data_IF_158329781510
#
_entry.id   IF_158329781510
#
_cell.length_a   1.000
_cell.length_b   1.000
_cell.length_c   1.000
_cell.angle_alpha   90.00
_cell.angle_beta   90.00
_cell.angle_gamma   90.00
#
_symmetry.space_group_name_H-M   'P 1'
#
loop_
_entity.id
_entity.type
_entity.pdbx_description
1 polymer ?
#
# COMPACT_ATOMS: atom_id res chain seq x y z
N UNK A 1 9.04 -28.84 21.21
CA UNK A 1 10.78 -28.13 20.93
C UNK A 1 10.73 -27.22 22.02
N UNK A 2 11.72 -26.88 22.73
CA UNK A 2 11.63 -26.10 23.93
C UNK A 2 12.61 -25.13 23.55
N UNK A 3 12.19 -23.58 23.65
CA UNK A 3 12.98 -22.00 22.88
C UNK A 3 13.58 -21.36 24.23
N UNK A 4 13.82 -22.05 25.45
CA UNK A 4 14.44 -21.54 26.53
C UNK A 4 15.37 -21.18 26.55
N UNK A 5 16.47 -21.23 25.52
CA UNK A 5 17.72 -20.77 25.22
C UNK A 5 18.13 -21.05 23.79
N UNK A 6 17.28 -19.84 23.40
CA UNK A 6 17.35 -19.75 22.08
C UNK A 6 18.06 -18.52 21.97
N UNK A 7 19.17 -18.05 21.60
CA UNK A 7 20.34 -16.82 21.91
C UNK A 7 19.52 -16.00 20.65
N UNK A 8 18.68 -15.25 20.74
CA UNK A 8 18.20 -14.21 20.37
C UNK A 8 18.65 -13.52 19.37
N UNK A 9 19.04 -12.90 18.37
CA UNK A 9 20.26 -11.61 17.62
C UNK A 9 19.81 -10.89 18.25
N UNK A 10 19.88 -9.79 18.93
CA UNK A 10 19.58 -8.42 18.86
C UNK A 10 19.45 -7.59 18.04
N UNK A 11 18.89 -7.44 17.13
CA UNK A 11 18.57 -6.76 15.66
C UNK A 11 18.89 -5.78 16.88
N UNK A 12 19.27 -4.27 15.98
CA UNK A 12 19.05 -3.29 16.48
C UNK A 12 17.71 -2.81 15.89
N UNK A 13 16.95 -1.76 17.30
CA UNK A 13 15.71 -1.34 17.27
C UNK A 13 16.54 -0.10 16.24
N UNK A 14 15.66 0.07 15.09
CA UNK A 14 16.27 1.37 14.21
C UNK A 14 15.60 2.64 14.38
N UNK A 15 15.23 2.57 16.06
CA UNK A 15 14.60 3.95 16.27
C UNK A 15 14.18 5.22 15.56
N UNK A 16 14.31 6.14 15.78
CA UNK A 16 13.65 7.05 14.66
C UNK A 16 13.34 6.79 13.16
N UNK A 17 14.62 7.03 12.70
CA UNK A 17 14.97 6.70 11.23
C UNK A 17 14.07 5.66 10.65
N UNK A 18 14.41 4.20 11.56
CA UNK A 18 13.68 3.09 10.79
C UNK A 18 12.27 3.01 10.64
N UNK A 19 11.22 4.53 12.14
CA UNK A 19 9.98 4.63 11.94
C UNK A 19 9.71 5.64 10.74
N UNK A 20 10.62 6.45 10.33
CA UNK A 20 10.32 7.53 9.21
C UNK A 20 10.57 6.69 8.02
N UNK A 21 11.07 5.49 7.80
CA UNK A 21 11.17 5.14 6.69
C UNK A 21 10.63 4.11 6.40
N UNK A 22 9.49 3.48 6.99
CA UNK A 22 8.95 2.55 6.96
C UNK A 22 6.91 3.54 7.02
N UNK A 23 7.10 4.37 7.74
CA UNK A 23 5.81 5.51 7.57
C UNK A 23 6.04 5.95 6.09
N UNK A 24 7.38 6.74 5.67
CA UNK A 24 7.37 7.47 4.42
C UNK A 24 7.18 6.04 3.25
N UNK A 25 7.64 4.71 3.26
CA UNK A 25 7.31 3.54 2.44
C UNK A 25 6.11 3.61 2.36
N UNK A 26 5.28 3.67 3.47
CA UNK A 26 3.42 3.10 3.73
C UNK A 26 3.15 4.25 3.07
N UNK A 27 3.00 5.23 3.22
CA UNK A 27 2.29 6.51 3.13
C UNK A 27 2.57 6.63 1.08
N UNK A 28 4.16 6.73 1.07
CA UNK A 28 4.56 6.90 -0.45
C UNK A 28 3.95 5.77 -1.59
N UNK A 29 4.11 4.45 -1.08
CA UNK A 29 3.19 3.10 -1.68
C UNK A 29 1.42 3.76 -1.70
N UNK A 30 0.79 4.38 -0.56
CA UNK A 30 -0.52 4.51 -0.67
C UNK A 30 -0.98 5.50 -1.62
N UNK A 31 -0.34 6.13 -1.41
CA UNK A 31 -0.47 7.75 -2.62
C UNK A 31 -0.31 7.00 -4.08
N UNK A 32 0.77 6.56 -4.02
CA UNK A 32 1.04 6.11 -5.99
C UNK A 32 -0.15 5.35 -6.22
N UNK A 33 -0.23 4.23 -5.12
CA UNK A 33 -1.51 3.09 -5.48
C UNK A 33 -2.73 3.98 -5.56
N UNK A 34 -2.84 4.79 -4.87
CA UNK A 34 -4.57 5.86 -5.23
C UNK A 34 -4.48 6.09 -6.58
N UNK A 35 -2.88 7.06 -6.23
CA UNK A 35 -3.25 8.07 -8.04
C UNK A 35 -3.49 7.29 -9.00
N UNK A 36 -2.44 6.14 -9.26
CA UNK A 36 -2.63 5.25 -10.79
C UNK A 36 -3.50 4.35 -11.11
N UNK A 37 -4.64 4.07 -9.84
CA UNK A 37 -5.56 3.03 -10.03
C UNK A 37 -6.78 3.92 -10.47
N UNK A 38 -7.03 4.80 -10.29
CA UNK A 38 -8.35 5.39 -11.05
C UNK A 38 -7.86 6.16 -12.34
N UNK A 39 -8.09 5.59 -13.47
CA UNK A 39 -8.25 6.46 -14.43
C UNK A 39 -9.20 6.37 -15.41
N UNK A 40 -9.32 8.33 -15.38
CA UNK A 40 -11.02 8.71 -16.10
C UNK A 40 -10.41 8.07 -17.62
N UNK A 41 -11.68 7.67 -18.36
CA UNK A 41 -11.86 6.99 -19.23
C UNK A 41 -12.26 8.62 -19.95
N UNK A 42 -11.71 8.63 -21.21
CA UNK A 42 -12.36 10.21 -22.38
C UNK A 42 -13.97 9.74 -22.37
N UNK A 43 -14.79 10.84 -22.28
CA UNK A 43 -16.15 10.65 -22.17
C UNK A 43 -16.91 10.85 -23.33
N UNK A 44 -16.84 9.22 -23.91
CA UNK A 44 -17.67 9.31 -24.94
C UNK A 44 -19.50 8.86 -24.55
N UNK A 45 -20.36 8.61 -25.35
CA UNK A 45 -21.68 8.12 -25.75
C UNK A 45 -22.19 7.49 -24.75
N UNK A 46 -21.45 6.38 -24.04
CA UNK A 46 -21.52 5.48 -23.29
C UNK A 46 -20.27 5.50 -22.42
N UNK A 47 -19.64 6.29 -21.05
CA UNK A 47 -18.61 6.13 -20.49
C UNK A 47 -19.15 5.15 -19.50
N UNK A 48 -18.21 4.26 -19.41
CA UNK A 48 -18.19 3.05 -17.91
C UNK A 48 -17.06 3.21 -17.20
N UNK A 49 -17.58 4.29 -15.91
CA UNK A 49 -16.82 4.23 -14.73
C UNK A 49 -16.24 2.87 -14.06
N UNK A 50 -14.23 2.82 -14.95
CA UNK A 50 -14.42 1.27 -14.21
C UNK A 50 -13.58 2.23 -12.84
N UNK A 51 -13.21 1.15 -12.00
CA UNK A 51 -12.88 1.10 -10.62
C UNK A 51 -12.06 0.12 -10.20
N UNK A 52 -10.32 -0.22 -10.40
CA UNK A 52 -10.04 -1.89 -9.98
C UNK A 52 -10.10 -2.45 -8.71
N UNK A 53 -11.04 -1.60 -7.92
CA UNK A 53 -11.43 -2.24 -6.22
C UNK A 53 -13.03 -2.78 -6.25
N UNK A 54 -13.86 -2.53 -7.32
CA UNK A 54 -15.09 -2.30 -7.14
C UNK A 54 -15.74 -3.17 -8.43
N UNK A 55 -14.84 -3.04 -9.61
CA UNK A 55 -15.23 -3.05 -11.03
C UNK A 55 -15.65 -2.43 -11.43
N UNK A 56 -16.84 -2.71 -12.70
CA UNK A 56 -17.89 -1.41 -13.12
C UNK A 56 -18.90 -1.03 -12.44
N UNK A 57 -19.21 0.26 -12.18
CA UNK A 57 -20.38 0.79 -11.17
C UNK A 57 -21.47 0.61 -12.11
N UNK A 58 -22.26 0.02 -12.14
CA UNK A 58 -23.72 0.03 -12.64
C UNK A 58 -24.49 1.13 -12.89
N UNK A 59 -24.07 2.22 -11.99
CA UNK A 59 -24.32 3.65 -12.27
C UNK A 59 -23.60 5.06 -11.74
#
# INVERSE_FOLDING_TARGET
MNFNNVRVPKVPGGGAASALIKLGALAGFGIYGAANSLYNVEGGHRAIVFNRLVGIKDK
#
